data_IF_354049258932
#
_entry.id   IF_354049258932
#
_cell.length_a   1.000
_cell.length_b   1.000
_cell.length_c   1.000
_cell.angle_alpha   90.00
_cell.angle_beta   90.00
_cell.angle_gamma   90.00
#
_symmetry.space_group_name_H-M   'P 1'
#
loop_
_entity.id
_entity.type
_entity.pdbx_description
1 polymer ?
#
# COMPACT_ATOMS: atom_id res chain seq x y z
N UNK A 1 2.89 -6.24 9.29
CA UNK A 1 3.65 -4.65 10.02
C UNK A 1 2.54 -4.11 10.49
N UNK A 2 2.00 -3.40 11.39
CA UNK A 2 1.25 -2.52 11.65
C UNK A 2 1.10 -1.01 11.00
N UNK A 3 -0.02 -1.18 10.21
CA UNK A 3 -0.36 0.12 9.35
C UNK A 3 -1.44 1.17 9.64
N UNK A 4 -1.49 2.41 10.25
CA UNK A 4 -2.73 3.38 10.27
C UNK A 4 -3.41 3.41 8.67
N UNK A 5 -4.69 2.88 8.90
CA UNK A 5 -5.77 2.36 7.93
C UNK A 5 -6.61 3.70 7.83
N UNK A 6 -6.89 4.08 9.66
CA UNK A 6 -7.86 5.13 9.23
C UNK A 6 -8.26 5.71 11.00
N UNK A 7 -9.57 6.45 11.49
CA UNK A 7 -9.45 6.96 12.54
C UNK A 7 -11.13 6.74 12.55
N UNK A 8 -11.76 6.75 14.20
CA UNK A 8 -12.74 6.75 13.76
C UNK A 8 -13.49 8.16 14.44
N UNK A 9 -14.31 8.67 14.13
CA UNK A 9 -14.71 9.94 14.22
C UNK A 9 -16.12 9.71 14.91
N UNK A 10 -17.37 10.42 14.15
CA UNK A 10 -18.14 10.71 15.08
C UNK A 10 -19.58 9.32 15.41
N UNK A 11 -19.96 9.26 16.25
CA UNK A 11 -21.35 8.19 16.09
C UNK A 11 -22.32 8.94 14.73
N UNK A 12 -22.68 7.70 14.23
CA UNK A 12 -24.11 7.82 12.83
C UNK A 12 -25.20 6.91 13.79
N UNK A 13 -26.34 7.89 13.52
CA UNK A 13 -27.41 6.99 13.70
C UNK A 13 -27.80 7.11 15.27
N UNK A 14 -28.36 5.58 15.24
CA UNK A 14 -28.72 5.23 16.27
C UNK A 14 -27.69 3.80 16.74
N UNK A 15 -28.28 2.95 15.00
CA UNK A 15 -27.35 1.48 15.26
C UNK A 15 -25.86 0.93 15.32
N UNK A 16 -25.30 1.70 15.86
CA UNK A 16 -23.73 1.52 16.17
C UNK A 16 -23.05 1.63 15.31
N UNK A 17 -23.10 2.52 14.15
CA UNK A 17 -22.25 2.86 12.91
C UNK A 17 -21.74 4.31 13.41
N UNK A 18 -20.26 4.34 13.18
CA UNK A 18 -19.27 5.77 13.20
C UNK A 18 -18.73 5.86 11.98
N UNK A 19 -18.27 6.97 11.88
CA UNK A 19 -17.81 7.74 10.51
C UNK A 19 -16.53 7.41 10.46
N UNK A 20 -15.59 7.40 9.23
CA UNK A 20 -14.21 6.82 9.46
C UNK A 20 -13.55 7.44 8.39
N UNK A 21 -12.44 8.28 9.08
CA UNK A 21 -11.32 9.31 8.43
C UNK A 21 -10.51 8.51 7.44
N UNK A 22 -10.46 7.74 6.37
CA UNK A 22 -10.03 7.12 5.42
C UNK A 22 -8.58 7.72 5.31
N UNK A 23 -7.60 6.60 5.72
CA UNK A 23 -5.91 6.90 5.66
C UNK A 23 -5.50 5.50 4.51
N UNK A 24 -5.89 5.30 4.40
CA UNK A 24 -5.16 3.94 3.37
C UNK A 24 -6.22 4.37 1.81
N UNK A 25 -5.08 3.70 1.09
CA UNK A 25 -5.51 3.93 -0.85
C UNK A 25 -6.63 2.61 -1.16
N UNK A 26 -5.96 1.61 0.18
CA UNK A 26 -6.82 -0.05 0.01
C UNK A 26 -7.79 -0.11 0.71
N UNK A 27 -8.79 1.06 1.06
CA UNK A 27 -9.70 0.62 1.86
C UNK A 27 -10.99 -0.18 1.80
N UNK A 28 -11.16 -0.62 0.78
CA UNK A 28 -12.26 -1.49 0.45
C UNK A 28 -11.80 -3.13 1.05
N UNK A 29 -10.67 -3.32 0.65
CA UNK A 29 -10.13 -5.08 1.47
C UNK A 29 -10.04 -4.40 2.80
N UNK A 30 -9.22 -3.04 3.56
CA UNK A 30 -9.19 -2.94 4.95
C UNK A 30 -9.85 -2.56 5.88
N UNK A 31 -11.23 -2.52 4.99
CA UNK A 31 -12.40 -2.46 6.13
C UNK A 31 -13.12 -2.99 5.54
N UNK A 32 -13.18 -4.45 5.12
CA UNK A 32 -14.13 -5.18 4.67
C UNK A 32 -14.59 -5.91 5.57
N UNK A 33 -15.83 -6.31 5.55
CA UNK A 33 -16.53 -7.38 6.55
C UNK A 33 -15.81 -8.43 7.23
N UNK A 34 -15.76 -8.43 8.25
CA UNK A 34 -15.24 -9.29 9.27
C UNK A 34 -13.61 -8.91 9.24
N UNK A 35 -13.41 -7.67 8.79
CA UNK A 35 -11.93 -7.53 8.72
C UNK A 35 -11.80 -6.71 10.69
N UNK A 36 -10.20 -7.42 11.38
CA UNK A 36 -9.49 -7.52 12.14
C UNK A 36 -9.05 -5.68 12.08
N UNK A 37 -9.57 -4.78 13.28
CA UNK A 37 -8.38 -3.43 13.20
C UNK A 37 -7.98 -3.50 14.44
N UNK A 38 -6.62 -3.36 15.17
CA UNK A 38 -6.29 -3.44 16.39
C UNK A 38 -6.55 -1.87 16.02
N UNK A 39 -6.26 -1.37 17.62
CA UNK A 39 -6.33 -0.41 18.30
C UNK A 39 -5.37 -0.19 19.44
N UNK A 40 -5.26 1.68 19.95
CA UNK A 40 -4.13 1.41 21.36
C UNK A 40 -5.05 0.96 22.41
N UNK A 41 -6.15 1.38 22.49
CA UNK A 41 -6.57 1.92 23.90
C UNK A 41 -7.93 0.64 24.04
N UNK A 42 -8.32 -0.22 22.61
CA UNK A 42 -9.72 -0.85 22.92
C UNK A 42 -9.71 -1.97 22.25
N UNK A 43 -8.10 -2.36 22.53
CA UNK A 43 -8.09 -3.73 21.64
C UNK A 43 -8.54 -3.73 20.10
N UNK A 44 -8.76 -5.27 19.52
CA UNK A 44 -9.09 -5.26 18.04
C UNK A 44 -10.69 -5.17 18.15
N UNK A 45 -11.42 -4.67 16.83
CA UNK A 45 -12.40 -4.64 16.42
C UNK A 45 -12.61 -5.31 14.82
N UNK A 46 -13.43 -5.81 14.86
CA UNK A 46 -13.92 -6.66 14.20
C UNK A 46 -14.46 -5.86 13.57
N UNK A 47 -14.86 -5.63 12.04
CA UNK A 47 -16.03 -4.89 10.97
C UNK A 47 -17.20 -5.69 10.68
N UNK A 48 -18.15 -5.34 11.41
CA UNK A 48 -19.31 -6.03 11.54
C UNK A 48 -20.47 -5.69 10.62
N UNK A 49 -20.48 -4.16 9.88
CA UNK A 49 -20.63 -3.93 9.29
C UNK A 49 -20.37 -2.75 8.13
N UNK A 50 -20.70 -2.35 6.19
CA UNK A 50 -19.67 -1.70 5.88
C UNK A 50 -20.60 -0.68 5.13
N UNK A 51 -20.63 1.02 4.96
CA UNK A 51 -21.22 1.26 3.99
C UNK A 51 -20.78 2.62 3.49
N UNK A 52 -20.86 3.02 2.53
CA UNK A 52 -20.72 4.63 2.59
C UNK A 52 -21.99 5.25 2.46
N UNK A 53 -22.31 6.56 2.59
CA UNK A 53 -23.90 7.47 2.63
C UNK A 53 -22.53 8.55 2.33
N UNK A 54 -23.38 9.88 1.40
CA UNK A 54 -22.95 10.99 1.06
C UNK A 54 -21.13 11.01 0.95
N UNK A 55 -20.84 9.83 0.17
CA UNK A 55 -18.82 9.95 0.08
C UNK A 55 -18.51 9.65 1.58
N UNK A 56 -18.77 10.08 2.77
CA UNK A 56 -18.63 8.98 3.95
C UNK A 56 -18.47 7.41 4.23
N UNK A 57 -17.85 6.97 4.42
CA UNK A 57 -17.15 5.46 5.22
C UNK A 57 -18.19 5.11 6.91
N UNK A 58 -19.02 4.49 6.88
CA UNK A 58 -19.78 3.88 7.98
C UNK A 58 -19.77 2.57 8.55
N UNK A 59 -18.55 2.42 9.49
CA UNK A 59 -18.20 1.27 9.67
C UNK A 59 -19.48 0.97 11.61
N UNK A 60 -19.69 -0.22 11.52
CA UNK A 60 -19.71 -0.55 13.06
C UNK A 60 -18.73 -2.07 13.21
N UNK A 61 -18.85 -2.33 14.91
CA UNK A 61 -18.02 -3.01 15.14
C UNK A 61 -18.52 -4.36 15.91
N UNK A 62 -18.26 -5.58 16.30
CA UNK A 62 -19.29 -6.33 16.74
C UNK A 62 -19.04 -5.36 18.78
N UNK A 63 -20.14 -6.11 19.32
CA UNK A 63 -20.06 -5.54 20.65
C UNK A 63 -20.16 -3.95 20.71
N UNK A 64 -20.61 -3.55 19.47
CA UNK A 64 -20.53 -1.72 19.99
C UNK A 64 -22.31 -1.44 19.08
N UNK A 65 -23.07 -2.22 19.11
CA UNK A 65 -24.64 -2.00 18.13
C UNK A 65 -25.07 -0.82 18.95
N UNK A 66 -24.90 0.13 19.26
CA UNK A 66 -25.62 1.39 19.98
C UNK A 66 -24.69 2.67 19.35
N UNK A 67 -25.39 3.71 19.03
CA UNK A 67 -24.50 5.21 19.21
C UNK A 67 -23.78 5.10 20.63
N UNK A 68 -24.09 4.88 22.30
CA UNK A 68 -23.70 5.23 22.79
C UNK A 68 -22.11 4.26 23.12
N UNK A 69 -22.63 3.22 22.85
CA UNK A 69 -21.06 2.40 22.52
C UNK A 69 -20.64 2.48 21.53
N UNK A 70 -20.84 2.97 20.40
CA UNK A 70 -19.81 3.66 19.26
C UNK A 70 -18.73 4.86 19.20
N UNK A 71 -19.68 5.75 20.03
CA UNK A 71 -19.23 6.81 20.78
C UNK A 71 -17.90 6.91 21.28
N UNK A 72 -18.01 5.96 21.98
CA UNK A 72 -16.59 5.46 23.44
C UNK A 72 -15.17 5.28 22.18
N UNK A 73 -15.42 4.91 21.23
CA UNK A 73 -14.18 4.32 20.04
C UNK A 73 -13.80 5.61 19.36
N UNK A 74 -14.46 6.80 19.82
CA UNK A 74 -14.14 8.34 19.05
C UNK A 74 -12.81 8.59 18.97
N UNK A 75 -12.14 9.04 18.12
CA UNK A 75 -10.70 9.31 17.50
C UNK A 75 -9.55 8.08 17.92
N UNK A 76 -10.48 6.86 18.05
CA UNK A 76 -9.53 5.72 18.07
C UNK A 76 -8.62 5.77 16.71
N UNK A 77 -7.72 5.14 16.51
CA UNK A 77 -6.65 4.70 15.67
C UNK A 77 -6.83 3.76 15.35
N UNK A 78 -7.30 2.63 13.76
CA UNK A 78 -7.54 1.82 13.46
C UNK A 78 -6.10 1.57 12.80
N UNK A 79 -6.22 0.26 13.32
CA UNK A 79 -4.67 -0.25 12.45
C UNK A 79 -5.14 -1.62 11.65
N UNK A 80 -4.32 -1.52 10.58
CA UNK A 80 -4.36 -3.60 10.07
C UNK A 80 -2.76 -3.67 10.07
N UNK A 81 -2.59 -5.11 10.31
CA UNK A 81 -1.52 -5.69 10.49
C UNK A 81 -1.20 -6.27 9.04
N UNK A 82 -0.20 -5.97 8.05
CA UNK A 82 -0.30 -6.39 6.52
C UNK A 82 1.02 -7.45 6.64
N UNK A 83 0.54 -8.48 6.36
CA UNK A 83 1.92 -9.15 5.54
C UNK A 83 2.63 -8.57 4.40
N UNK A 84 3.65 -7.66 4.65
CA UNK A 84 4.49 -7.16 3.59
C UNK A 84 4.86 -7.79 2.64
N UNK A 85 5.04 -9.28 3.09
CA UNK A 85 5.21 -10.66 1.80
C UNK A 85 4.24 -11.35 1.39
N UNK A 86 3.09 -10.60 1.57
CA UNK A 86 1.54 -11.25 0.70
C UNK A 86 1.84 -10.73 -0.65
N UNK A 87 1.48 -11.36 -1.64
CA UNK A 87 1.48 -11.37 -3.41
C UNK A 87 0.84 -9.64 -3.00
N UNK A 88 0.56 -9.31 -4.06
CA UNK A 88 -0.55 -8.31 -4.22
C UNK A 88 -1.89 -9.12 -4.91
N UNK A 89 -2.84 -8.29 -5.13
CA UNK A 89 -3.92 -8.88 -5.83
C UNK A 89 -3.80 -9.37 -7.23
N UNK A 90 -2.55 -8.48 -7.71
CA UNK A 90 -2.42 -8.69 -9.37
C UNK A 90 -0.79 -9.30 -9.20
N UNK A 91 -0.81 -10.13 -10.31
CA UNK A 91 1.03 -10.76 -10.43
C UNK A 91 1.80 -9.83 -10.95
N UNK A 92 1.25 -8.30 -11.15
CA UNK A 92 1.89 -6.99 -11.50
C UNK A 92 2.00 -5.92 -10.50
N UNK A 93 1.12 -6.32 -9.51
CA UNK A 93 1.19 -5.27 -8.42
C UNK A 93 2.24 -5.76 -7.52
N UNK A 94 3.14 -4.84 -7.63
CA UNK A 94 4.30 -4.68 -6.38
C UNK A 94 4.80 -3.70 -5.43
N UNK A 95 4.45 -3.75 -3.92
CA UNK A 95 4.36 -2.76 -3.21
C UNK A 95 5.99 -2.59 -3.60
N UNK A 96 6.54 -0.96 -3.61
CA UNK A 96 7.43 0.06 -3.50
C UNK A 96 8.50 -0.68 -2.68
N UNK A 97 8.26 -1.03 -1.33
CA UNK A 97 9.03 -1.39 -0.37
C UNK A 97 9.60 -2.56 -1.25
N UNK A 98 9.17 -3.95 -1.58
CA UNK A 98 9.54 -5.29 -1.79
C UNK A 98 10.53 -4.93 -2.99
N UNK A 99 10.90 -3.92 -3.69
CA UNK A 99 10.97 -3.53 -4.97
C UNK A 99 13.41 -3.14 -4.32
N UNK A 100 12.61 -2.60 -2.87
CA UNK A 100 14.27 -1.71 -2.89
C UNK A 100 14.71 -3.28 -2.21
N UNK A 101 16.63 -3.22 -2.49
CA UNK A 101 17.27 -3.89 -2.01
C UNK A 101 17.29 -5.31 -3.52
N UNK A 102 16.61 -5.49 -4.21
CA UNK A 102 16.49 -6.10 -5.26
C UNK A 102 17.79 -5.61 -6.43
N UNK A 103 18.36 -6.62 -7.43
CA UNK A 103 19.37 -6.43 -8.24
C UNK A 103 18.42 -6.29 -9.60
N UNK A 104 19.02 -4.79 -10.15
CA UNK A 104 18.72 -4.97 -11.39
C UNK A 104 20.03 -5.41 -12.41
N UNK A 105 19.34 -6.56 -13.24
CA UNK A 105 20.26 -6.75 -14.25
C UNK A 105 19.61 -6.43 -15.66
N UNK A 106 20.79 -6.58 -17.37
CA UNK A 106 20.42 -6.19 -18.20
C UNK A 106 19.53 -7.88 -18.70
N UNK A 107 18.85 -7.63 -19.67
CA UNK A 107 18.45 -8.99 -20.64
C UNK A 107 19.47 -9.95 -20.78
N UNK A 108 20.67 -9.46 -21.05
CA UNK A 108 22.20 -10.20 -21.37
C UNK A 108 22.57 -10.86 -19.79
N UNK A 109 22.02 -10.47 -18.84
CA UNK A 109 22.48 -11.36 -17.13
C UNK A 109 23.16 -10.80 -16.53
N UNK A 110 23.70 -9.43 -17.34
CA UNK A 110 24.75 -8.39 -16.76
C UNK A 110 24.10 -7.69 -15.94
N UNK A 111 25.25 -7.71 -14.27
CA UNK A 111 24.82 -6.58 -13.49
C UNK A 111 24.42 -5.30 -13.38
N UNK A 112 23.60 -4.30 -13.29
CA UNK A 112 23.54 -2.97 -13.46
C UNK A 112 23.70 -2.31 -12.26
N UNK A 113 23.53 -2.92 -10.98
CA UNK A 113 23.49 -2.58 -9.97
C UNK A 113 21.79 -2.71 -9.05
N UNK A 114 22.21 -2.62 -7.66
CA UNK A 114 21.44 -2.65 -6.59
C UNK A 114 20.21 -1.81 -6.51
N UNK A 115 19.01 -1.64 -6.77
CA UNK A 115 17.90 -0.71 -6.13
C UNK A 115 17.79 -0.39 -4.83
N UNK A 116 18.18 0.86 -4.46
CA UNK A 116 18.53 1.63 -3.81
C UNK A 116 17.18 2.60 -3.06
N UNK A 117 15.88 2.96 -4.16
CA UNK A 117 14.52 3.52 -4.14
C UNK A 117 13.82 3.71 -4.95
N UNK A 118 12.35 3.92 -4.51
CA UNK A 118 11.58 3.95 -6.40
C UNK A 118 11.24 5.43 -5.94
N UNK A 119 10.90 6.55 -7.00
CA UNK A 119 10.30 7.53 -6.65
C UNK A 119 8.93 7.74 -7.58
N UNK A 120 8.04 7.78 -6.37
CA UNK A 120 6.69 7.97 -6.76
C UNK A 120 6.65 9.66 -7.31
N UNK A 121 6.14 9.80 -8.48
CA UNK A 121 6.33 11.07 -9.42
C UNK A 121 4.77 10.89 -10.13
N UNK A 122 4.28 12.06 -9.84
CA UNK A 122 2.97 12.39 -10.78
C UNK A 122 3.03 11.64 -12.17
N UNK A 123 2.34 10.65 -11.92
CA UNK A 123 1.65 9.95 -13.93
C UNK A 123 2.36 8.77 -13.59
N UNK A 124 4.06 8.50 -12.78
CA UNK A 124 4.41 6.83 -12.85
C UNK A 124 5.71 7.04 -11.76
N UNK A 125 5.72 6.11 -11.17
CA UNK A 125 6.77 5.26 -10.81
C UNK A 125 8.18 5.55 -11.39
N UNK A 126 9.43 5.64 -10.84
CA UNK A 126 10.99 5.24 -11.32
C UNK A 126 11.63 4.67 -10.30
N UNK A 127 12.28 3.67 -10.68
CA UNK A 127 13.34 2.84 -9.85
C UNK A 127 14.73 3.44 -10.03
N UNK A 128 14.90 4.39 -8.87
CA UNK A 128 16.45 4.19 -8.39
C UNK A 128 17.65 3.66 -8.66
N UNK A 129 18.58 2.86 -9.02
CA UNK A 129 19.75 1.81 -9.13
C UNK A 129 20.58 2.84 -9.14
N UNK A 130 21.48 2.17 -7.93
CA UNK A 130 23.02 2.08 -8.06
C UNK A 130 23.53 2.19 -8.86
N UNK A 131 24.46 2.45 -10.11
CA UNK A 131 25.13 1.88 -10.92
C UNK A 131 26.63 1.89 -9.85
N UNK A 132 28.01 1.74 -11.01
CA UNK A 132 29.20 1.60 -10.36
C UNK A 132 29.47 3.22 -10.19
N UNK A 133 28.71 4.12 -11.44
CA UNK A 133 29.24 5.61 -11.06
C UNK A 133 28.55 6.51 -11.07
N UNK A 134 27.26 6.38 -11.16
CA UNK A 134 25.83 6.81 -11.11
C UNK A 134 24.93 6.39 -10.67
N UNK A 135 24.10 7.07 -10.47
CA UNK A 135 22.44 6.36 -9.81
C UNK A 135 21.90 6.79 -11.42
N UNK A 136 20.62 5.39 -11.83
CA UNK A 136 20.24 5.02 -12.92
C UNK A 136 18.54 5.16 -12.86
N UNK A 137 18.07 6.14 -13.36
CA UNK A 137 16.48 6.50 -13.53
C UNK A 137 15.76 5.30 -14.54
N UNK A 138 15.19 4.66 -13.90
CA UNK A 138 14.36 3.63 -14.60
C UNK A 138 12.61 3.89 -14.87
N UNK A 139 11.95 4.31 -15.08
CA UNK A 139 10.02 3.60 -15.21
C UNK A 139 9.91 2.93 -15.08
N UNK A 140 9.21 2.64 -13.91
CA UNK A 140 8.76 1.47 -13.86
C UNK A 140 7.34 0.79 -14.14
N UNK A 141 7.83 0.54 -15.48
CA UNK A 141 7.00 -0.02 -16.68
C UNK A 141 7.04 -1.19 -17.28
N UNK A 142 6.06 -1.60 -17.58
CA UNK A 142 6.71 -3.67 -18.51
C UNK A 142 7.64 -3.15 -19.52
N UNK A 143 7.44 -2.03 -20.74
CA UNK A 143 8.12 -2.29 -21.46
C UNK A 143 9.85 -1.88 -21.30
N UNK A 144 10.42 -1.59 -19.86
CA UNK A 144 11.34 -1.19 -19.37
C UNK A 144 11.81 -2.24 -18.49
N UNK A 145 10.88 -2.77 -17.41
CA UNK A 145 11.39 -3.44 -16.39
C UNK A 145 10.36 -4.97 -16.65
N UNK A 146 10.61 -5.69 -17.91
CA UNK A 146 9.67 -6.88 -17.92
C UNK A 146 9.69 -7.56 -16.87
N UNK A 147 10.88 -7.94 -16.54
CA UNK A 147 10.46 -9.26 -15.50
C UNK A 147 10.96 -8.57 -14.11
N UNK A 148 9.95 -9.65 -13.17
CA UNK A 148 10.38 -9.11 -11.61
C UNK A 148 10.17 -10.31 -10.52
N UNK A 149 11.46 -10.71 -9.78
CA UNK A 149 11.41 -11.70 -8.99
C UNK A 149 11.61 -11.62 -7.65
N UNK A 150 10.91 -10.78 -7.20
CA UNK A 150 10.53 -10.56 -5.62
C UNK A 150 11.54 -11.56 -4.57
N UNK A 151 10.97 -13.01 -5.13
CA UNK A 151 11.58 -14.25 -4.54
C UNK A 151 13.14 -14.32 -4.74
N UNK A 152 13.89 -14.21 -5.58
CA UNK A 152 14.96 -14.16 -5.65
C UNK A 152 15.70 -12.85 -5.70
N UNK A 153 14.94 -11.62 -5.45
CA UNK A 153 15.54 -10.03 -5.55
C UNK A 153 16.04 -9.89 -6.78
N UNK A 154 15.32 -10.10 -8.03
CA UNK A 154 16.22 -9.68 -9.25
C UNK A 154 14.72 -9.36 -10.08
N UNK A 155 15.31 -7.92 -10.59
CA UNK A 155 14.45 -7.42 -11.95
C UNK A 155 15.76 -7.74 -13.32
N UNK A 156 15.21 -7.77 -13.98
CA UNK A 156 15.22 -7.52 -15.32
C UNK A 156 15.08 -6.38 -16.23
N UNK A 157 15.88 -5.19 -16.43
CA UNK A 157 15.41 -3.91 -17.09
C UNK A 157 16.28 -3.36 -17.97
N UNK A 158 15.81 -2.87 -19.02
CA UNK A 158 15.81 -2.63 -20.25
C UNK A 158 16.12 -0.78 -20.34
N UNK A 159 17.45 -0.07 -20.04
CA UNK A 159 17.55 1.07 -20.28
C UNK A 159 17.30 1.95 -21.39
N UNK A 160 16.99 2.70 -21.23
CA UNK A 160 16.46 3.91 -22.31
C UNK A 160 17.95 4.23 -23.10
N UNK A 161 17.98 3.78 -24.21
CA UNK A 161 19.45 4.26 -24.95
C UNK A 161 19.16 5.55 -25.36
N UNK A 162 19.97 6.44 -23.95
CA UNK A 162 19.88 8.09 -24.37
C UNK A 162 21.42 8.23 -25.54
N UNK A 163 21.08 8.12 -27.00
CA UNK A 163 21.65 8.44 -28.01
C UNK A 163 21.62 10.26 -28.05
N UNK A 164 22.95 10.49 -27.29
CA UNK A 164 22.95 11.85 -26.98
C UNK A 164 23.35 12.81 -28.02
N UNK A 165 21.98 12.62 -29.53
CA UNK A 165 21.72 13.55 -30.70
C UNK A 165 21.06 14.60 -30.44
N UNK A 166 21.19 15.48 -30.20
CA UNK A 166 20.45 16.91 -30.17
C UNK A 166 20.38 17.16 -32.14
N UNK A 167 19.40 17.20 -32.31
CA UNK A 167 18.95 17.35 -33.80
C UNK A 167 18.95 18.88 -33.48
#
# INVERSE_FOLDING_TARGET
MRLNVGRIGRAHGILGEATIEVRTDDAATRFALGARLETDDHGDLTVESVRVHNGILLLSFEGYSDRNAVEKLRDALLYADIDINAPGEDDDDYHVLQLVGCKAYLEDGSLVGDITDVLNLPGQDVLVIAGESSEILIPFVRALVPEVDITNKKLVVIPPIIDGRVQ
#
